data_IF_051999576428
#
_entry.id   IF_051999576428
#
_cell.length_a   1.000
_cell.length_b   1.000
_cell.length_c   1.000
_cell.angle_alpha   90.00
_cell.angle_beta   90.00
_cell.angle_gamma   90.00
#
_symmetry.space_group_name_H-M   'P 1'
#
loop_
_entity.id
_entity.type
_entity.pdbx_description
1 polymer ?
#
# COMPACT_ATOMS: atom_id res chain seq x y z
N UNK A 1 -16.36 38.65 3.33
CA UNK A 1 -15.60 37.71 4.24
C UNK A 1 -15.62 36.56 3.16
N UNK A 2 -14.10 36.31 3.19
CA UNK A 2 -13.79 35.60 2.13
C UNK A 2 -13.86 33.83 2.93
N UNK A 3 -14.31 33.14 2.29
CA UNK A 3 -14.82 31.59 2.73
C UNK A 3 -14.65 30.65 1.66
N UNK A 4 -13.65 30.88 0.89
CA UNK A 4 -13.34 29.47 0.10
C UNK A 4 -12.49 28.40 0.76
N UNK A 5 -13.27 27.36 0.71
CA UNK A 5 -12.33 26.20 1.37
C UNK A 5 -13.12 24.77 1.70
N UNK A 6 -14.00 24.70 0.64
CA UNK A 6 -14.87 23.50 0.14
C UNK A 6 -13.98 22.81 -0.26
N UNK A 7 -12.77 21.90 0.58
CA UNK A 7 -11.83 21.03 0.19
C UNK A 7 -12.81 19.68 0.49
N UNK A 8 -13.76 19.39 -0.49
CA UNK A 8 -14.32 18.27 -0.53
C UNK A 8 -12.95 17.17 -0.37
N UNK A 9 -12.62 17.40 0.34
CA UNK A 9 -11.67 15.70 0.52
C UNK A 9 -12.91 14.74 0.50
N UNK A 10 -13.29 13.79 -0.65
CA UNK A 10 -14.08 13.35 -0.61
C UNK A 10 -14.22 12.18 0.44
N UNK A 11 -15.18 12.21 1.70
CA UNK A 11 -14.63 10.84 2.35
C UNK A 11 -14.84 9.79 1.63
N UNK A 12 -13.96 9.22 1.90
CA UNK A 12 -13.72 7.82 1.57
C UNK A 12 -14.97 6.85 2.39
N UNK A 13 -15.54 6.55 1.47
CA UNK A 13 -16.73 5.38 1.92
C UNK A 13 -16.60 4.52 2.41
N UNK A 14 -16.65 4.18 3.21
CA UNK A 14 -15.83 2.29 3.61
C UNK A 14 -16.56 1.26 3.61
N UNK A 15 -16.94 0.15 3.18
CA UNK A 15 -15.74 -0.50 2.69
C UNK A 15 -15.18 -0.07 1.23
N UNK A 16 -14.01 0.48 0.90
CA UNK A 16 -13.81 0.99 -0.14
C UNK A 16 -12.61 -0.01 -0.72
N UNK A 17 -12.46 -0.34 -2.22
CA UNK A 17 -11.41 -1.09 -2.86
C UNK A 17 -10.09 0.11 -2.94
N UNK A 18 -8.88 -0.25 -2.24
CA UNK A 18 -7.99 0.50 -2.49
C UNK A 18 -6.81 -0.18 -3.01
N UNK A 19 -5.83 0.15 -3.91
CA UNK A 19 -4.73 -0.17 -4.84
C UNK A 19 -3.28 0.16 -3.94
N UNK A 20 -2.56 -0.42 -3.33
CA UNK A 20 -1.18 -0.22 -3.31
C UNK A 20 -0.21 -0.28 -4.07
N UNK A 21 0.82 0.62 -4.15
CA UNK A 21 2.08 0.84 -5.00
C UNK A 21 3.03 0.49 -4.04
N UNK A 22 3.86 -0.73 -3.89
CA UNK A 22 5.06 -0.33 -3.06
C UNK A 22 6.22 -1.15 -3.92
N UNK A 23 6.85 -0.36 -3.69
CA UNK A 23 8.21 -0.73 -4.44
C UNK A 23 9.69 -0.21 -3.46
N UNK A 24 10.50 -1.51 -3.98
CA UNK A 24 11.35 -2.09 -3.16
C UNK A 24 12.40 -2.67 -4.17
N UNK A 25 13.84 -3.35 -3.59
CA UNK A 25 15.12 -3.53 -4.00
C UNK A 25 14.56 -5.07 -4.61
N UNK A 26 14.86 -5.42 -5.34
CA UNK A 26 14.39 -6.84 -5.85
C UNK A 26 15.38 -7.80 -5.29
N UNK A 27 15.01 -8.27 -3.86
CA UNK A 27 15.71 -8.99 -2.41
C UNK A 27 13.99 -9.98 -1.78
N UNK A 28 14.70 -10.91 -1.34
CA UNK A 28 13.53 -11.82 -0.69
C UNK A 28 13.44 -11.27 0.50
N UNK A 29 14.41 -10.20 1.09
CA UNK A 29 14.03 -9.49 2.20
C UNK A 29 13.09 -8.51 1.97
N UNK A 30 12.91 -8.05 0.82
CA UNK A 30 11.53 -6.70 0.67
C UNK A 30 10.59 -7.43 0.41
N UNK A 31 10.37 -8.45 -0.62
CA UNK A 31 9.02 -9.50 -0.66
C UNK A 31 9.18 -10.12 0.69
N UNK A 32 9.52 -10.66 1.53
CA UNK A 32 8.79 -10.97 2.98
C UNK A 32 8.22 -10.18 3.63
N UNK A 33 8.81 -8.82 3.74
CA UNK A 33 8.13 -7.52 4.85
C UNK A 33 7.19 -7.28 4.05
N UNK A 34 7.01 -6.47 2.65
CA UNK A 34 6.20 -6.27 2.23
C UNK A 34 4.52 -7.26 2.44
N UNK A 35 4.86 -8.90 2.23
CA UNK A 35 3.92 -9.79 2.55
C UNK A 35 3.07 -9.61 3.78
N UNK A 36 4.84 -9.41 4.78
CA UNK A 36 4.14 -9.33 6.47
C UNK A 36 3.48 -8.48 6.28
N UNK A 37 3.76 -6.85 6.29
CA UNK A 37 2.84 -5.86 6.40
C UNK A 37 1.81 -6.11 6.17
N UNK A 38 1.05 -6.54 4.78
CA UNK A 38 0.38 -6.43 4.09
C UNK A 38 -0.64 -7.79 4.98
N UNK A 39 -0.57 -9.24 5.00
CA UNK A 39 -1.03 -9.86 6.10
C UNK A 39 -1.32 -9.18 7.52
N UNK A 40 -0.49 -8.10 8.13
CA UNK A 40 -0.59 -7.71 9.40
C UNK A 40 -2.36 -6.93 9.52
N UNK A 41 -2.18 -5.88 8.61
CA UNK A 41 -3.35 -5.26 8.04
C UNK A 41 -4.48 -5.79 7.26
N UNK A 42 -4.36 -6.40 6.62
CA UNK A 42 -5.20 -7.27 5.78
C UNK A 42 -5.22 -8.92 5.67
N UNK A 43 -5.41 -9.36 6.65
CA UNK A 43 -5.53 -10.73 6.96
C UNK A 43 -6.15 -11.94 6.00
N UNK A 44 -7.12 -11.22 5.29
CA UNK A 44 -7.81 -11.78 3.82
C UNK A 44 -7.77 -11.76 3.07
N UNK A 45 -6.05 -10.99 2.91
CA UNK A 45 -5.66 -10.85 1.76
C UNK A 45 -5.37 -11.87 1.02
N UNK A 46 -5.96 -12.27 -0.04
CA UNK A 46 -5.39 -13.44 -1.20
C UNK A 46 -3.85 -13.31 -1.83
N UNK A 47 -3.27 -13.88 -1.98
CA UNK A 47 -2.09 -13.97 -2.63
C UNK A 47 -2.56 -13.98 -4.18
N UNK A 48 -3.76 -13.67 -4.93
CA UNK A 48 -4.36 -13.63 -6.31
C UNK A 48 -4.13 -12.09 -6.43
N UNK A 49 -4.96 -11.53 -5.11
CA UNK A 49 -4.81 -9.74 -5.43
C UNK A 49 -3.51 -8.99 -5.21
N UNK A 50 -2.48 -9.88 -5.00
CA UNK A 50 -1.22 -9.44 -5.01
C UNK A 50 -0.56 -9.47 -6.53
N UNK A 51 -0.25 -8.18 -7.25
CA UNK A 51 0.60 -8.65 -8.68
C UNK A 51 2.32 -7.70 -8.63
N UNK A 52 3.19 -8.55 -8.47
CA UNK A 52 4.65 -7.59 -8.68
C UNK A 52 4.69 -7.95 -10.31
N UNK A 53 5.99 -7.07 -10.09
CA UNK A 53 6.16 -6.72 -11.54
C UNK A 53 7.98 -6.19 -11.11
N UNK A 54 9.32 -7.06 -11.95
CA UNK A 54 10.53 -6.75 -11.95
C UNK A 54 10.83 -5.74 -12.89
N UNK A 55 11.35 -4.38 -12.49
CA UNK A 55 11.97 -3.26 -13.16
C UNK A 55 12.78 -3.59 -14.25
N UNK A 56 13.05 -2.93 -15.40
CA UNK A 56 13.88 -3.12 -16.95
C UNK A 56 15.05 -3.79 -16.40
N UNK A 57 15.69 -3.45 -15.34
CA UNK A 57 17.21 -3.82 -15.20
C UNK A 57 17.20 -4.34 -14.09
N UNK A 58 16.13 -5.51 -13.00
CA UNK A 58 15.86 -6.58 -12.03
C UNK A 58 16.56 -5.93 -10.84
N UNK A 59 17.08 -4.71 -10.67
CA UNK A 59 17.02 -3.94 -9.59
C UNK A 59 16.10 -3.70 -8.22
N UNK A 60 14.47 -3.63 -9.00
CA UNK A 60 13.77 -3.31 -8.19
C UNK A 60 12.38 -3.99 -8.68
N UNK A 61 11.56 -4.19 -7.27
CA UNK A 61 10.36 -5.08 -7.44
C UNK A 61 9.56 -3.47 -6.92
N UNK A 62 8.19 -3.71 -7.87
CA UNK A 62 7.39 -3.07 -7.91
C UNK A 62 5.53 -4.02 -7.01
N UNK A 63 5.30 -3.85 -6.42
CA UNK A 63 4.17 -4.88 -5.90
C UNK A 63 3.03 -4.04 -5.98
N UNK A 64 1.89 -4.24 -6.50
CA UNK A 64 0.47 -3.64 -7.28
C UNK A 64 -0.17 -4.23 -6.03
N UNK A 65 -1.25 -4.16 -5.23
CA UNK A 65 -1.78 -5.13 -4.00
C UNK A 65 -3.13 -4.47 -3.87
N UNK A 66 -4.25 -4.79 -4.20
CA UNK A 66 -5.38 -4.63 -4.31
C UNK A 66 -6.31 -5.32 -3.36
N UNK A 67 -6.76 -4.07 -2.13
CA UNK A 67 -7.50 -4.44 -0.76
C UNK A 67 -8.97 -4.21 -0.76
N UNK A 68 -9.34 -4.07 0.08
CA UNK A 68 -11.11 -4.32 0.56
C UNK A 68 -10.47 -3.32 1.70
N UNK A 69 -10.47 -1.96 2.22
CA UNK A 69 -10.24 -1.26 3.09
C UNK A 69 -11.19 -1.12 3.81
N UNK A 70 -11.43 -1.15 5.30
CA UNK A 70 -12.65 -1.33 6.16
C UNK A 70 -12.59 0.13 6.94
N UNK A 71 -11.69 1.17 6.67
CA UNK A 71 -11.08 2.40 7.73
C UNK A 71 -10.41 2.99 7.35
N UNK A 72 -10.17 4.06 7.36
CA UNK A 72 -9.05 5.55 6.92
C UNK A 72 -8.05 5.02 7.98
N UNK A 73 -8.26 4.34 8.81
CA UNK A 73 -7.01 4.19 10.03
C UNK A 73 -6.03 3.07 9.73
N UNK A 74 -7.00 1.67 9.11
CA UNK A 74 -6.57 0.88 8.32
C UNK A 74 -4.93 0.83 7.76
N UNK A 75 -5.94 1.85 6.51
CA UNK A 75 -5.26 2.24 5.51
C UNK A 75 -3.86 2.92 5.72
N UNK A 76 -3.96 4.47 6.54
CA UNK A 76 -2.56 4.99 7.09
C UNK A 76 -1.94 4.01 7.72
N UNK A 77 -2.49 3.23 9.04
CA UNK A 77 -1.79 2.64 9.69
C UNK A 77 -0.72 1.56 8.67
N UNK A 78 -1.02 0.88 7.36
CA UNK A 78 -0.92 0.12 6.67
C UNK A 78 0.66 1.29 5.72
N UNK A 79 0.30 2.20 5.46
CA UNK A 79 1.20 3.41 4.82
C UNK A 79 2.51 3.90 6.05
N UNK A 80 1.76 3.94 6.92
CA UNK A 80 2.80 4.33 8.19
C UNK A 80 3.98 2.77 8.05
N UNK A 81 3.48 1.89 8.06
CA UNK A 81 4.48 0.56 8.14
C UNK A 81 4.56 0.50 7.26
N UNK A 82 4.42 0.89 5.75
CA UNK A 82 5.43 0.64 4.50
C UNK A 82 6.28 1.56 4.93
N UNK A 83 5.91 3.00 5.33
CA UNK A 83 6.78 3.79 4.95
C UNK A 83 8.16 3.69 6.31
N UNK A 84 8.03 3.32 7.21
CA UNK A 84 9.01 2.71 8.77
C UNK A 84 9.70 1.48 7.90
N UNK A 85 9.41 1.09 7.19
CA UNK A 85 10.05 -0.74 6.45
C UNK A 85 11.02 0.16 5.51
N UNK A 86 12.43 0.22 6.24
CA UNK A 86 14.11 0.69 5.25
C UNK A 86 14.19 0.14 4.18
N UNK A 87 13.18 -1.10 3.53
CA UNK A 87 13.39 -2.26 2.48
C UNK A 87 12.18 -1.53 1.52
N UNK A 88 11.38 -0.50 1.81
CA UNK A 88 10.21 0.18 1.17
C UNK A 88 11.18 1.51 0.88
N UNK A 89 10.95 1.43 -0.63
CA UNK A 89 11.66 2.55 -1.14
C UNK A 89 10.61 3.66 -1.32
N UNK A 90 9.51 3.27 -1.96
CA UNK A 90 7.96 4.00 -2.19
C UNK A 90 6.96 3.34 -2.02
N UNK A 91 6.02 3.92 -1.70
CA UNK A 91 4.80 3.09 -1.26
C UNK A 91 3.36 4.53 -1.80
N UNK A 92 2.61 4.01 -2.77
CA UNK A 92 1.70 4.72 -3.01
C UNK A 92 0.65 4.64 -3.01
#
# INVERSE_FOLDING_TARGET
>A
MIGNGNTERGKLTFPCQFTFKIIGQANQAFEGEVLKILHQHFPQLSENAIRYAVSKNANYLAYTVTVQAESQEQLDATYQALSDSPLVLFAL
#
